data_IF_399604615433
#
_entry.id   IF_399604615433
#
_cell.length_a   1.000
_cell.length_b   1.000
_cell.length_c   1.000
_cell.angle_alpha   90.00
_cell.angle_beta   90.00
_cell.angle_gamma   90.00
#
_symmetry.space_group_name_H-M   'P 1'
#
loop_
_entity.id
_entity.type
_entity.pdbx_description
1 polymer ?
#
# COMPACT_ATOMS: atom_id res chain seq x y z
N UNK A 1 26.84 -34.17 23.41
CA UNK A 1 27.77 -33.58 21.97
C UNK A 1 26.16 -33.11 21.53
N UNK A 2 26.11 -31.83 20.83
CA UNK A 2 25.74 -31.27 20.26
C UNK A 2 24.44 -31.54 19.14
N UNK A 3 22.94 -30.50 19.59
CA UNK A 3 22.36 -30.57 18.43
C UNK A 3 22.25 -29.24 18.20
N UNK A 4 23.39 -28.39 18.18
CA UNK A 4 22.96 -26.82 17.76
C UNK A 4 22.63 -26.81 16.30
N UNK A 5 21.45 -27.15 15.98
CA UNK A 5 21.36 -27.10 14.73
C UNK A 5 20.87 -25.57 14.23
N UNK A 6 21.82 -25.23 14.05
CA UNK A 6 21.98 -23.50 13.05
C UNK A 6 20.80 -23.72 12.10
N UNK A 7 19.52 -23.34 13.18
CA UNK A 7 18.51 -22.75 12.05
C UNK A 7 18.68 -21.84 11.27
N UNK A 8 18.84 -21.82 9.99
CA UNK A 8 18.90 -20.69 9.09
C UNK A 8 18.44 -19.45 9.71
N UNK A 9 18.84 -18.61 10.45
CA UNK A 9 18.22 -16.75 10.70
C UNK A 9 16.98 -16.38 9.91
N UNK A 10 15.70 -16.98 9.49
CA UNK A 10 15.05 -16.62 8.90
C UNK A 10 15.12 -14.67 8.95
N UNK A 11 14.76 -14.23 7.88
CA UNK A 11 14.00 -12.52 7.93
C UNK A 11 12.94 -12.73 9.00
N UNK A 12 13.13 -11.12 9.64
CA UNK A 12 11.84 -11.10 9.92
C UNK A 12 10.42 -11.18 8.94
N UNK A 13 9.76 -11.27 9.59
CA UNK A 13 8.06 -11.55 8.80
C UNK A 13 7.58 -11.15 8.17
N UNK A 14 8.14 -9.47 7.98
CA UNK A 14 7.79 -8.58 7.03
C UNK A 14 8.73 -8.37 5.78
N UNK A 15 9.99 -9.46 6.10
CA UNK A 15 10.07 -9.63 4.57
C UNK A 15 10.10 -11.10 4.20
N UNK A 16 9.05 -11.64 4.56
CA UNK A 16 9.11 -12.96 3.97
C UNK A 16 7.54 -13.10 3.35
N UNK A 17 7.83 -13.56 1.67
CA UNK A 17 6.16 -13.36 1.40
C UNK A 17 4.92 -14.07 1.57
N UNK A 18 4.97 -15.36 2.41
CA UNK A 18 4.12 -15.81 3.04
C UNK A 18 3.20 -15.21 4.07
N UNK A 19 4.35 -14.88 4.99
CA UNK A 19 3.66 -14.32 6.13
C UNK A 19 2.82 -13.07 5.81
N UNK A 20 3.51 -12.28 4.98
CA UNK A 20 3.29 -11.07 4.52
C UNK A 20 1.61 -11.23 3.49
N UNK A 21 1.36 -12.55 2.84
CA UNK A 21 0.61 -13.09 2.28
C UNK A 21 -0.43 -13.51 2.49
N UNK A 22 -0.33 -14.17 3.84
CA UNK A 22 -1.26 -14.00 4.90
C UNK A 22 -1.67 -13.66 5.65
N UNK A 23 -0.93 -12.25 5.87
CA UNK A 23 -1.75 -11.32 6.56
C UNK A 23 -2.59 -10.13 5.99
N UNK A 24 -2.23 -9.99 4.12
CA UNK A 24 -2.64 -9.38 4.01
C UNK A 24 -4.19 -10.21 2.58
N UNK A 25 -3.97 -11.88 3.19
CA UNK A 25 -5.24 -12.43 2.51
C UNK A 25 -6.77 -11.66 2.69
N UNK A 26 -7.22 -11.93 3.76
CA UNK A 26 -7.91 -11.28 4.23
C UNK A 26 -8.80 -9.97 4.04
N UNK A 27 -7.92 -8.70 3.88
CA UNK A 27 -7.84 -7.97 3.19
C UNK A 27 -8.06 -7.92 1.51
N UNK A 28 -7.29 -8.81 1.08
CA UNK A 28 -7.26 -8.99 -0.43
C UNK A 28 -9.12 -9.47 -0.51
N UNK A 29 -9.37 -10.56 0.03
CA UNK A 29 -10.83 -11.27 0.15
C UNK A 29 -12.09 -10.50 0.25
N UNK A 30 -11.85 -9.88 0.88
CA UNK A 30 -12.51 -8.73 1.49
C UNK A 30 -12.93 -7.34 0.63
N UNK A 31 -12.22 -6.99 -0.26
CA UNK A 31 -11.85 -6.09 -1.22
C UNK A 31 -12.63 -7.12 -2.32
N UNK A 32 -12.06 -8.00 -2.74
CA UNK A 32 -12.68 -8.80 -3.87
C UNK A 32 -14.46 -9.02 -3.92
N UNK A 33 -15.07 -9.35 -2.39
CA UNK A 33 -15.62 -9.69 -1.98
C UNK A 33 -16.45 -8.56 -2.21
N UNK A 34 -16.35 -7.18 -1.90
CA UNK A 34 -17.41 -6.17 -1.37
C UNK A 34 -17.28 -5.81 -3.44
N UNK A 35 -16.41 -6.09 -4.17
CA UNK A 35 -16.15 -5.40 -5.63
C UNK A 35 -17.28 -6.74 -6.73
N UNK A 36 -17.65 -7.63 -5.84
CA UNK A 36 -18.43 -8.59 -6.33
C UNK A 36 -19.67 -8.69 -6.32
N UNK A 37 -20.16 -8.01 -5.11
CA UNK A 37 -21.57 -7.98 -4.12
C UNK A 37 -21.76 -6.64 -4.52
N UNK A 38 -20.94 -5.28 -4.31
CA UNK A 38 -21.58 -4.15 -4.65
C UNK A 38 -21.95 -3.33 -6.38
N UNK A 39 -21.23 -3.90 -7.17
CA UNK A 39 -21.30 -3.77 -8.46
C UNK A 39 -20.66 -2.39 -9.26
N UNK A 40 -21.55 -2.26 -10.40
CA UNK A 40 -20.88 -0.95 -10.64
C UNK A 40 -20.18 -0.01 -9.94
N UNK A 41 -20.38 0.21 -8.88
CA UNK A 41 -20.26 1.62 -8.10
C UNK A 41 -19.48 1.21 -7.46
N UNK A 42 -18.99 0.40 -6.72
CA UNK A 42 -17.39 0.42 -6.07
C UNK A 42 -16.60 0.55 -6.93
N UNK A 43 -16.57 -0.43 -8.22
CA UNK A 43 -15.88 -0.36 -9.61
C UNK A 43 -15.58 0.83 -10.33
N UNK A 44 -16.56 1.87 -10.36
CA UNK A 44 -16.85 3.19 -10.77
C UNK A 44 -15.93 4.07 -9.37
N UNK A 45 -15.95 4.07 -8.29
CA UNK A 45 -15.36 4.92 -7.22
C UNK A 45 -13.46 4.84 -7.14
N UNK A 46 -13.11 3.26 -7.62
CA UNK A 46 -12.04 2.63 -8.08
C UNK A 46 -11.35 2.95 -9.01
N UNK A 47 -12.04 3.32 -10.11
CA UNK A 47 -11.93 3.70 -11.63
C UNK A 47 -11.41 5.24 -11.53
N UNK A 48 -12.21 5.95 -11.07
CA UNK A 48 -11.79 7.49 -10.74
C UNK A 48 -10.61 7.95 -9.57
N UNK A 49 -10.59 7.05 -8.64
CA UNK A 49 -9.25 7.43 -7.59
C UNK A 49 -7.72 6.72 -8.44
N UNK A 50 -8.11 6.14 -9.46
CA UNK A 50 -6.88 6.20 -10.45
C UNK A 50 -6.90 6.21 -12.09
N UNK A 51 -7.93 7.43 -11.86
CA UNK A 51 -7.79 8.05 -13.40
C UNK A 51 -7.16 8.54 -13.91
N UNK A 52 -6.00 9.20 -13.02
CA UNK A 52 -4.35 9.70 -13.34
C UNK A 52 -3.76 8.41 -14.25
N UNK A 53 -3.80 7.30 -13.85
CA UNK A 53 -2.98 5.70 -13.89
C UNK A 53 -4.24 5.61 -15.62
N UNK A 54 -5.02 6.42 -15.40
CA UNK A 54 -6.10 5.44 -16.24
C UNK A 54 -5.08 6.65 -17.84
N UNK A 55 -4.76 7.82 -17.72
CA UNK A 55 -4.16 8.25 -18.84
C UNK A 55 -2.81 7.74 -19.40
N UNK A 56 -2.11 7.61 -18.52
CA UNK A 56 -0.28 6.70 -18.86
C UNK A 56 -1.08 5.39 -19.27
N UNK A 57 -2.25 4.55 -18.94
CA UNK A 57 -2.63 3.65 -19.31
C UNK A 57 -3.73 3.14 -20.78
N UNK A 58 -4.21 4.39 -20.76
CA UNK A 58 -4.64 4.24 -22.05
C UNK A 58 -4.38 3.44 -23.08
N UNK A 59 -2.82 4.26 -23.17
CA UNK A 59 -2.00 3.57 -24.13
C UNK A 59 -1.94 2.03 -24.21
N UNK A 60 -2.36 1.36 -23.32
CA UNK A 60 -2.21 -0.23 -23.34
C UNK A 60 -3.42 -1.12 -23.37
N UNK A 61 -4.92 0.12 -23.77
CA UNK A 61 -5.99 -0.47 -24.32
C UNK A 61 -6.55 -1.46 -22.91
N UNK A 62 -6.47 -1.50 -22.06
CA UNK A 62 -6.95 -2.71 -20.82
C UNK A 62 -7.55 -2.17 -20.18
N UNK A 63 -9.01 -2.50 -20.08
CA UNK A 63 -10.23 -2.04 -19.87
C UNK A 63 -9.94 -1.87 -18.02
N UNK A 64 -10.59 -0.60 -17.71
CA UNK A 64 -9.95 0.48 -16.24
C UNK A 64 -10.42 -0.73 -15.23
N UNK A 65 -11.18 -1.50 -15.74
CA UNK A 65 -12.48 -2.66 -14.40
C UNK A 65 -11.38 -4.00 -14.40
N UNK A 66 -10.80 -4.13 -15.37
CA UNK A 66 -9.69 -5.54 -15.29
C UNK A 66 -8.59 -4.85 -14.33
N UNK A 67 -7.89 -3.53 -14.52
CA UNK A 67 -6.99 -3.02 -13.55
C UNK A 67 -7.73 -3.11 -12.04
N UNK A 68 -8.62 -2.66 -12.31
CA UNK A 68 -9.47 -2.51 -10.99
C UNK A 68 -9.35 -4.01 -9.97
N UNK A 69 -10.02 -4.98 -10.35
CA UNK A 69 -10.25 -6.64 -9.95
C UNK A 69 -8.48 -7.20 -10.23
N UNK A 70 -7.56 -6.18 -10.70
CA UNK A 70 -6.64 -6.71 -10.74
C UNK A 70 -6.02 -6.45 -9.76
N UNK A 71 -6.15 -5.74 -8.54
CA UNK A 71 -4.97 -4.89 -7.74
C UNK A 71 -4.81 -6.27 -6.67
N UNK A 72 -6.15 -7.03 -6.26
CA UNK A 72 -5.83 -7.77 -5.31
C UNK A 72 -5.19 -9.31 -5.79
N UNK A 73 -5.87 -9.39 -6.72
CA UNK A 73 -5.16 -10.64 -7.76
C UNK A 73 -3.82 -10.65 -8.31
N UNK A 74 -2.91 -9.05 -8.44
CA UNK A 74 -1.86 -8.98 -8.68
C UNK A 74 -0.55 -8.90 -7.32
N UNK A 75 -1.20 -7.91 -6.28
CA UNK A 75 -0.33 -8.64 -5.04
C UNK A 75 -0.46 -9.85 -4.77
N UNK A 76 -1.67 -10.62 -4.60
CA UNK A 76 -1.72 -12.11 -4.52
C UNK A 76 -0.67 -12.77 -5.57
N UNK A 77 -0.44 -12.39 -6.91
CA UNK A 77 0.42 -13.38 -7.55
C UNK A 77 1.38 -12.75 -7.50
N UNK A 78 1.93 -11.63 -7.58
CA UNK A 78 3.40 -10.70 -7.03
C UNK A 78 3.84 -12.02 -5.45
N UNK A 79 3.18 -12.12 -4.67
CA UNK A 79 4.04 -12.17 -3.18
C UNK A 79 4.02 -13.74 -3.90
N UNK A 80 2.83 -14.81 -4.02
CA UNK A 80 2.63 -16.08 -4.36
C UNK A 80 3.88 -16.46 -5.38
N UNK A 81 4.10 -15.49 -6.16
CA UNK A 81 5.12 -16.14 -7.25
C UNK A 81 6.69 -15.27 -6.69
N UNK A 82 7.03 -14.77 -5.76
CA UNK A 82 7.87 -14.41 -4.98
C UNK A 82 8.17 -15.35 -3.94
N UNK A 83 6.76 -16.01 -3.51
CA UNK A 83 7.01 -17.37 -2.50
C UNK A 83 7.69 -18.27 -3.39
N UNK A 84 7.07 -18.78 -4.14
CA UNK A 84 7.29 -19.98 -5.15
C UNK A 84 9.02 -19.73 -5.64
N UNK A 85 9.31 -18.62 -6.00
CA UNK A 85 10.73 -18.64 -6.49
C UNK A 85 11.90 -18.21 -5.07
N UNK A 86 11.36 -18.44 -3.91
CA UNK A 86 12.41 -18.10 -2.73
C UNK A 86 12.53 -19.52 -2.43
N UNK A 87 11.76 -20.62 -2.69
CA UNK A 87 11.91 -22.13 -2.06
C UNK A 87 11.09 -21.97 -1.11
N UNK A 88 10.57 -21.23 0.18
CA UNK A 88 10.53 -21.46 1.55
C UNK A 88 9.21 -22.12 1.82
N UNK A 89 8.99 -22.80 2.88
CA UNK A 89 8.55 -23.83 3.72
C UNK A 89 7.04 -23.41 3.53
N UNK A 90 5.98 -23.72 2.98
CA UNK A 90 4.37 -23.79 3.37
C UNK A 90 3.84 -23.74 4.59
N UNK A 91 4.80 -23.67 5.79
CA UNK A 91 4.25 -23.26 7.22
C UNK A 91 4.06 -21.88 7.44
N UNK A 92 3.18 -21.48 7.46
CA UNK A 92 2.28 -20.35 8.48
C UNK A 92 2.44 -20.69 9.86
N UNK A 93 3.54 -19.55 10.74
CA UNK A 93 3.00 -19.57 11.95
C UNK A 93 1.91 -18.30 12.48
N UNK A 94 0.60 -18.84 12.79
CA UNK A 94 -0.35 -17.84 12.71
C UNK A 94 -0.04 -16.42 13.67
N UNK A 95 0.57 -15.94 14.53
CA UNK A 95 1.31 -15.05 15.44
C UNK A 95 1.84 -14.14 14.49
N UNK A 96 2.67 -14.74 13.15
CA UNK A 96 3.26 -14.05 12.37
C UNK A 96 2.42 -12.92 11.51
N UNK A 97 1.40 -13.31 10.70
CA UNK A 97 0.33 -12.31 10.13
C UNK A 97 -0.31 -11.60 11.15
N UNK A 98 -0.35 -11.97 12.26
CA UNK A 98 -1.11 -11.26 12.93
C UNK A 98 -0.75 -10.21 13.61
N UNK A 99 0.64 -10.36 13.90
CA UNK A 99 1.55 -9.60 14.06
C UNK A 99 2.22 -8.21 13.56
N UNK A 100 1.87 -8.83 11.99
CA UNK A 100 1.94 -7.42 10.88
C UNK A 100 0.62 -6.91 10.88
N UNK A 101 -0.36 -7.34 10.94
CA UNK A 101 -1.83 -6.85 10.97
C UNK A 101 -1.89 -5.93 12.18
N UNK A 102 -1.42 -5.95 13.33
CA UNK A 102 -1.39 -5.38 14.28
C UNK A 102 -0.35 -4.12 14.47
N UNK A 103 0.82 -4.52 13.90
CA UNK A 103 1.93 -3.19 13.69
C UNK A 103 1.83 -2.24 12.84
N UNK A 104 0.82 -2.78 11.39
CA UNK A 104 0.68 -2.04 10.36
C UNK A 104 -0.80 -0.59 10.95
N UNK A 105 -1.86 -1.56 12.14
CA UNK A 105 -2.63 -0.77 13.11
C UNK A 105 -2.62 0.20 13.75
N UNK A 106 -1.01 0.00 14.21
CA UNK A 106 -0.68 0.99 15.47
C UNK A 106 0.38 2.06 14.19
N UNK A 107 0.71 1.54 12.75
CA UNK A 107 1.15 2.64 12.49
C UNK A 107 0.52 3.68 11.37
N UNK A 108 0.06 3.32 11.65
CA UNK A 108 -1.87 4.28 11.39
C UNK A 108 -1.85 5.33 12.08
N UNK A 109 -1.51 5.31 13.56
CA UNK A 109 -1.35 6.76 14.59
C UNK A 109 -0.60 7.48 13.72
N UNK A 110 0.79 7.58 13.53
CA UNK A 110 1.35 8.69 12.87
C UNK A 110 0.79 9.65 12.11
N UNK A 111 0.51 8.77 11.03
CA UNK A 111 -0.32 9.50 9.55
C UNK A 111 -1.64 10.35 10.15
N UNK A 112 -2.51 9.69 11.02
CA UNK A 112 -3.65 10.58 11.72
C UNK A 112 -3.45 11.65 12.47
N UNK A 113 -2.41 11.67 13.35
CA UNK A 113 -1.05 12.73 14.09
C UNK A 113 -1.19 13.91 13.09
N UNK A 114 -0.31 13.59 11.73
CA UNK A 114 -0.19 14.41 11.08
C UNK A 114 -0.61 15.06 10.53
N UNK A 115 -1.97 14.04 10.01
CA UNK A 115 -2.68 14.91 9.38
C UNK A 115 -3.83 15.76 10.35
N UNK A 116 -3.86 15.40 11.59
CA UNK A 116 -4.50 16.28 12.17
C UNK A 116 -3.47 17.44 12.64
N UNK A 117 -2.52 17.57 12.99
CA UNK A 117 -1.66 18.69 12.84
C UNK A 117 -1.06 19.55 11.43
N UNK A 118 -1.57 19.08 10.55
CA UNK A 118 -1.29 19.95 9.08
C UNK A 118 -2.72 20.07 8.79
N UNK A 119 -3.82 20.20 9.81
CA UNK A 119 -5.45 20.39 9.39
C UNK A 119 -6.46 19.25 8.24
N UNK A 120 -5.74 18.64 7.49
CA UNK A 120 -5.84 17.98 6.45
C UNK A 120 -6.83 17.09 6.73
N UNK A 121 -7.49 16.70 8.23
CA UNK A 121 -8.05 15.49 8.48
C UNK A 121 -9.41 15.20 7.69
N UNK A 122 -9.74 16.30 7.40
CA UNK A 122 -11.30 16.60 6.97
C UNK A 122 -11.27 16.72 5.24
N UNK A 123 -9.96 17.26 4.53
CA UNK A 123 -9.41 17.80 3.78
C UNK A 123 -8.79 16.51 2.78
N UNK A 124 -8.11 15.35 2.89
CA UNK A 124 -7.35 14.83 2.66
C UNK A 124 -7.37 12.85 3.02
N UNK A 125 -8.29 12.37 2.12
CA UNK A 125 -7.84 11.24 2.16
C UNK A 125 -6.58 10.93 1.43
N UNK A 126 -5.65 9.93 1.76
CA UNK A 126 -4.67 10.19 1.05
C UNK A 126 -5.12 9.51 -0.76
N UNK A 127 -5.87 10.32 -1.44
CA UNK A 127 -5.84 9.72 -3.21
C UNK A 127 -7.06 10.67 -3.84
N UNK A 128 -6.44 11.29 -5.06
CA UNK A 128 -6.98 12.57 -5.84
C UNK A 128 -8.89 12.26 -5.20
N UNK A 129 -9.61 13.03 -5.30
CA UNK A 129 -10.97 13.33 -5.16
C UNK A 129 -11.01 14.22 -5.94
N UNK A 130 -12.25 14.14 -6.99
CA UNK A 130 -13.64 14.44 -6.66
C UNK A 130 -14.40 12.99 -7.55
N UNK A 131 -14.89 11.86 -6.88
CA UNK A 131 -16.71 11.94 -7.69
C UNK A 131 -17.66 10.86 -6.03
N UNK A 132 -16.68 9.90 -5.41
CA UNK A 132 -17.36 9.15 -4.78
C UNK A 132 -16.98 8.68 -3.02
N UNK A 133 -17.69 10.22 -2.90
CA UNK A 133 -17.94 9.61 -1.24
C UNK A 133 -18.28 8.88 -0.71
N UNK A 134 -18.21 7.78 -0.09
CA UNK A 134 -18.30 6.15 0.18
C UNK A 134 -20.07 6.73 1.14
N UNK A 135 -20.90 5.65 0.31
CA UNK A 135 -22.10 5.67 1.03
C UNK A 135 -22.64 4.91 2.28
N UNK A 136 -21.98 4.08 3.11
CA UNK A 136 -21.81 3.42 3.58
C UNK A 136 -20.11 2.82 4.13
N UNK A 137 -20.21 2.87 5.68
CA UNK A 137 -18.95 2.27 5.97
C UNK A 137 -18.13 1.11 5.66
N UNK A 138 -18.81 0.07 4.92
CA UNK A 138 -18.50 -1.08 4.66
C UNK A 138 -17.58 -0.53 3.15
N UNK A 139 -18.41 0.59 2.21
CA UNK A 139 -17.57 1.03 1.15
C UNK A 139 -16.19 1.87 1.50
N UNK A 140 -16.33 2.85 2.22
CA UNK A 140 -15.53 3.48 3.15
C UNK A 140 -13.99 2.39 3.38
N UNK A 141 -14.42 1.26 3.92
CA UNK A 141 -13.26 0.26 4.15
C UNK A 141 -12.69 -0.15 2.91
N UNK A 142 -13.80 -0.79 2.17
CA UNK A 142 -13.03 -1.49 0.46
C UNK A 142 -12.25 -0.45 0.04
N UNK A 143 -13.04 0.73 -0.38
CA UNK A 143 -12.10 1.73 -1.04
C UNK A 143 -10.51 2.23 -0.35
N UNK A 144 -10.64 2.52 1.25
CA UNK A 144 -9.49 2.13 1.88
C UNK A 144 -7.78 1.23 1.80
N UNK A 145 -9.05 -0.15 2.05
CA UNK A 145 -8.17 -1.14 1.23
C UNK A 145 -7.78 -1.61 0.08
N UNK A 146 -8.48 -0.44 -0.73
CA UNK A 146 -7.98 -0.83 -2.08
C UNK A 146 -7.10 0.06 -2.45
N UNK A 147 -6.74 1.44 -1.96
CA UNK A 147 -6.18 2.73 -2.18
C UNK A 147 -4.60 2.18 -1.83
N UNK A 148 -4.68 1.69 0.00
CA UNK A 148 -3.28 0.69 0.98
C UNK A 148 -2.67 -0.28 -0.59
N UNK A 149 -3.78 -1.15 -0.69
CA UNK A 149 -3.27 -2.06 -1.73
C UNK A 149 -2.75 -1.69 -2.90
N UNK A 150 -2.75 -0.88 -4.08
CA UNK A 150 -2.63 -0.27 -5.23
C UNK A 150 -1.50 0.80 -5.36
N UNK A 151 -1.50 1.92 -3.95
CA UNK A 151 -0.61 2.69 -3.89
C UNK A 151 0.64 2.04 -3.06
N UNK A 152 0.73 1.13 -2.42
CA UNK A 152 1.63 0.83 -1.79
C UNK A 152 2.66 0.12 -2.58
N UNK A 153 1.56 -1.11 -3.72
CA UNK A 153 2.04 -2.01 -4.71
C UNK A 153 3.11 -1.29 -5.48
N UNK A 154 2.43 0.01 -6.25
CA UNK A 154 3.13 0.43 -6.91
C UNK A 154 4.55 1.84 -6.08
N UNK A 155 4.33 2.41 -5.56
CA UNK A 155 5.35 2.86 -5.18
C UNK A 155 6.30 2.80 -4.20
N UNK A 156 5.89 1.68 -3.45
CA UNK A 156 7.00 1.06 -2.54
C UNK A 156 7.31 -0.14 -2.95
N UNK A 157 6.63 -1.31 -3.54
CA UNK A 157 7.29 -2.71 -3.85
C UNK A 157 7.60 -2.28 -5.33
N UNK A 158 7.37 -1.77 -6.32
CA UNK A 158 7.51 -1.70 -7.29
C UNK A 158 8.32 -0.58 -7.86
N UNK A 159 7.92 0.59 -7.07
CA UNK A 159 8.86 1.61 -7.56
C UNK A 159 10.13 1.77 -6.67
N UNK A 160 10.21 1.17 -5.60
CA UNK A 160 11.42 1.32 -4.41
C UNK A 160 12.31 0.29 -5.16
N UNK A 161 11.63 -0.92 -5.77
CA UNK A 161 12.44 -2.32 -6.60
C UNK A 161 12.98 -1.60 -7.69
N UNK A 162 12.22 -0.78 -8.63
CA UNK A 162 12.93 -0.39 -9.70
C UNK A 162 13.93 0.65 -9.40
N UNK A 163 13.98 1.51 -8.64
CA UNK A 163 14.56 2.59 -8.05
C UNK A 163 16.16 1.82 -7.96
N UNK A 164 16.27 0.77 -6.75
CA UNK A 164 17.47 0.29 -6.45
C UNK A 164 18.43 -0.96 -7.64
N UNK A 165 16.86 -1.49 -8.26
CA UNK A 165 17.71 -1.66 -9.32
C UNK A 165 18.77 -0.92 -10.12
N UNK A 166 18.16 0.14 -10.61
CA UNK A 166 19.04 1.16 -11.44
C UNK A 166 19.86 1.48 -10.62
N UNK A 167 19.88 2.18 -9.28
CA UNK A 167 21.12 2.78 -8.71
C UNK A 167 22.00 1.92 -8.02
N UNK A 168 21.41 0.71 -7.12
CA UNK A 168 22.32 -0.53 -7.51
C UNK A 168 22.84 -1.38 -8.00
N UNK A 169 22.07 -2.02 -8.88
CA UNK A 169 22.26 -3.27 -9.53
C UNK A 169 23.03 -2.49 -11.01
N UNK A 170 22.61 -1.53 -11.59
CA UNK A 170 22.58 -0.84 -12.54
C UNK A 170 23.98 0.18 -12.70
N UNK A 171 23.84 1.04 -11.66
CA UNK A 171 24.56 2.11 -11.17
C UNK A 171 26.01 1.80 -10.24
N UNK A 172 25.41 0.92 -9.59
CA UNK A 172 26.19 0.43 -8.58
C UNK A 172 27.02 1.24 -7.60
N UNK A 173 25.58 1.92 -7.17
CA UNK A 173 25.39 3.36 -6.02
C UNK A 173 25.57 2.03 -4.67
N UNK A 174 25.92 2.56 -3.20
CA UNK A 174 25.73 1.58 -2.07
C UNK A 174 24.70 1.25 -1.67
N UNK A 175 24.04 0.59 -1.51
CA UNK A 175 22.98 -0.19 -1.09
C UNK A 175 22.24 1.01 -0.26
N UNK A 176 22.64 1.68 1.14
CA UNK A 176 21.97 2.66 1.93
C UNK A 176 21.70 3.48 1.20
N UNK A 177 22.76 4.18 0.26
CA UNK A 177 22.42 4.78 -0.36
C UNK A 177 21.47 5.11 -1.79
N UNK A 178 21.33 4.36 -2.14
CA UNK A 178 20.53 3.49 -2.98
C UNK A 178 18.99 3.65 -1.87
N UNK A 179 18.49 2.91 -0.87
CA UNK A 179 17.91 2.90 -0.31
C UNK A 179 17.16 4.13 0.51
N UNK A 180 17.82 5.49 0.43
CA UNK A 180 17.65 6.36 0.86
C UNK A 180 16.90 6.73 -0.36
N UNK A 181 17.55 7.36 -1.33
CA UNK A 181 17.75 7.87 -2.43
C UNK A 181 16.27 7.08 -3.28
N UNK A 182 16.01 5.84 -3.12
CA UNK A 182 14.75 4.67 -3.30
C UNK A 182 13.55 5.41 -2.73
N UNK A 183 13.28 5.84 -1.46
CA UNK A 183 12.55 6.28 -0.35
C UNK A 183 12.35 8.01 -0.50
N UNK A 184 13.57 8.67 -0.69
CA UNK A 184 13.14 9.91 -1.01
C UNK A 184 12.20 9.99 -2.83
N UNK A 185 12.68 9.28 -4.18
CA UNK A 185 12.28 9.38 -5.12
C UNK A 185 10.37 8.93 -5.18
N UNK A 186 10.28 7.69 -4.33
CA UNK A 186 8.92 7.20 -4.61
C UNK A 186 8.46 8.05 -3.69
N UNK A 187 8.34 8.71 -2.29
CA UNK A 187 7.86 9.66 -1.89
C UNK A 187 7.37 11.35 -2.63
N UNK A 188 8.52 11.92 -3.35
CA UNK A 188 8.04 12.52 -4.35
C UNK A 188 7.17 12.22 -5.57
N UNK A 189 7.34 10.54 -5.81
CA UNK A 189 6.73 10.55 -7.15
C UNK A 189 4.89 10.04 -6.56
N UNK A 190 5.09 9.71 -5.25
CA UNK A 190 3.81 9.59 -4.48
C UNK A 190 3.25 11.19 -4.22
N UNK A 191 3.83 11.90 -3.96
CA UNK A 191 3.16 13.43 -4.14
C UNK A 191 2.79 13.84 -5.22
N UNK A 192 3.23 13.72 -6.37
CA UNK A 192 3.07 14.66 -7.78
C UNK A 192 1.75 13.40 -8.20
N UNK A 193 1.54 12.17 -7.72
CA UNK A 193 0.29 11.50 -7.77
C UNK A 193 -0.70 12.00 -7.14
N UNK A 194 -0.45 12.81 -6.00
CA UNK A 194 -1.81 13.21 -5.66
C UNK A 194 -2.52 14.66 -6.15
N UNK A 195 -1.79 15.01 -7.18
CA UNK A 195 -2.08 16.47 -7.86
C UNK A 195 -1.88 17.62 -6.96
N UNK A 196 -0.45 17.93 -6.77
CA UNK A 196 -0.29 18.75 -5.64
C UNK A 196 -0.78 20.32 -6.29
N UNK A 197 -0.84 20.49 -7.23
CA UNK A 197 -1.34 22.10 -7.90
C UNK A 197 -2.80 21.97 -6.89
N UNK A 198 -3.61 21.12 -7.14
CA UNK A 198 -5.53 21.23 -7.05
C UNK A 198 -4.93 21.05 -5.26
N UNK A 199 -4.03 20.99 -4.46
CA UNK A 199 -4.15 20.63 -2.50
C UNK A 199 -3.89 22.04 -2.07
N UNK A 200 -4.50 22.18 -0.70
CA UNK A 200 -3.91 22.73 -0.29
C UNK A 200 -2.07 22.80 0.20
N UNK A 201 -1.50 23.91 0.83
CA UNK A 201 -0.32 23.66 1.40
C UNK A 201 0.04 22.61 2.49
N UNK A 202 -1.00 22.64 3.06
CA UNK A 202 -0.94 21.35 4.04
C UNK A 202 -0.93 20.15 4.07
N UNK A 203 -2.20 20.25 3.26
CA UNK A 203 -2.18 18.82 2.47
C UNK A 203 -0.45 18.64 1.71
N UNK A 204 -0.51 19.39 0.74
CA UNK A 204 0.87 19.01 -0.22
C UNK A 204 2.32 18.21 1.01
N UNK A 205 2.48 18.98 1.92
CA UNK A 205 3.31 18.84 3.14
C UNK A 205 2.94 17.34 4.04
N UNK A 206 1.49 16.87 4.39
CA UNK A 206 1.15 15.59 4.86
C UNK A 206 1.31 14.71 3.96
N UNK A 207 1.01 14.88 2.70
CA UNK A 207 1.34 13.88 1.74
C UNK A 207 2.63 13.77 1.26
N UNK A 208 3.41 14.42 1.41
CA UNK A 208 4.89 14.49 1.10
C UNK A 208 5.71 13.91 2.25
N UNK A 209 5.20 14.27 3.70
CA UNK A 209 5.40 13.52 4.93
C UNK A 209 4.92 11.86 4.81
N UNK A 210 3.88 11.96 4.73
CA UNK A 210 3.32 10.60 4.63
C UNK A 210 3.86 9.48 3.53
N UNK A 211 4.39 10.31 2.35
CA UNK A 211 5.31 9.71 1.54
C UNK A 211 6.98 9.28 1.82
N UNK A 212 7.42 9.58 2.88
CA UNK A 212 8.19 9.25 3.26
C UNK A 212 7.75 8.38 4.57
N UNK A 213 7.36 8.55 4.99
CA UNK A 213 6.73 7.85 6.38
C UNK A 213 6.63 6.13 6.14
N UNK A 214 5.15 5.91 5.21
CA UNK A 214 5.53 5.01 4.11
C UNK A 214 6.65 4.09 3.82
N UNK A 215 7.31 4.91 3.05
CA UNK A 215 8.52 4.27 2.29
C UNK A 215 9.65 4.22 3.13
N UNK A 216 9.84 4.64 4.22
CA UNK A 216 10.64 3.86 5.75
C UNK A 216 10.13 2.74 6.22
N UNK A 217 8.53 3.00 6.63
CA UNK A 217 7.74 1.56 7.04
C UNK A 217 8.14 0.53 6.00
N UNK A 218 8.05 1.17 4.72
CA UNK A 218 8.18 -0.49 3.52
C UNK A 218 9.50 -0.83 3.78
N UNK A 219 10.60 0.09 4.57
CA UNK A 219 12.34 -0.73 4.08
C UNK A 219 11.60 -1.53 5.33
N UNK A 220 11.60 -0.68 6.62
CA UNK A 220 12.32 -1.36 7.87
C UNK A 220 10.88 -2.31 8.17
N UNK A 221 9.65 -2.39 7.73
CA UNK A 221 8.84 -3.59 8.57
C UNK A 221 8.41 -4.12 7.52
N UNK A 222 7.95 -3.88 6.05
CA UNK A 222 8.11 -4.37 4.58
C UNK A 222 6.31 -4.32 4.40
N UNK A 223 6.12 -4.90 3.52
CA UNK A 223 4.85 -4.37 2.51
C UNK A 223 3.50 -4.41 3.23
N UNK A 224 3.31 -5.68 3.74
CA UNK A 224 1.92 -5.48 4.53
C UNK A 224 1.69 -5.05 5.97
N UNK A 225 2.70 -4.23 6.78
CA UNK A 225 2.82 -2.85 8.04
C UNK A 225 2.83 -1.81 6.94
N UNK A 226 3.13 -1.60 5.80
CA UNK A 226 3.17 0.28 4.89
C UNK A 226 1.72 -0.09 4.39
N UNK A 227 1.19 -1.41 3.68
CA UNK A 227 -0.11 -1.35 3.40
C UNK A 227 -1.53 -1.56 4.42
N UNK A 228 -1.36 -1.62 5.53
CA UNK A 228 -2.38 -1.78 6.74
C UNK A 228 -2.32 -0.53 7.26
N UNK A 229 -1.01 0.23 7.61
CA UNK A 229 -1.21 1.44 8.14
C UNK A 229 -1.63 2.48 6.98
N UNK A 230 -1.44 2.74 5.84
CA UNK A 230 -1.82 3.09 4.87
C UNK A 230 -3.64 2.77 5.07
N UNK A 231 -3.86 1.80 4.47
CA UNK A 231 -5.17 2.02 4.75
C UNK A 231 -5.99 2.16 5.94
N UNK A 232 -5.37 1.19 6.41
CA UNK A 232 -6.14 2.23 8.04
C UNK A 232 -6.04 3.51 8.53
N UNK A 233 -5.62 4.35 8.34
CA UNK A 233 -5.30 5.61 7.94
C UNK A 233 -6.76 6.27 7.25
N UNK A 234 -6.46 5.50 5.87
CA UNK A 234 -7.83 6.10 4.85
C UNK A 234 -8.99 5.24 5.53
N UNK A 235 -9.17 4.44 6.12
CA UNK A 235 -10.09 3.80 6.88
C UNK A 235 -10.88 4.89 7.90
N UNK A 236 -10.28 5.35 8.36
CA UNK A 236 -10.51 6.53 9.48
C UNK A 236 -10.97 7.71 8.78
N UNK A 237 -10.71 8.53 7.97
CA UNK A 237 -11.26 9.70 7.36
C UNK A 237 -12.27 9.42 6.33
N UNK A 238 -12.14 8.32 5.87
CA UNK A 238 -13.77 8.23 5.06
C UNK A 238 -14.78 7.46 5.42
N UNK A 239 -14.69 6.66 6.56
CA UNK A 239 -15.45 6.07 7.59
C UNK A 239 -16.13 7.54 8.53
N UNK A 240 -15.36 8.01 9.03
CA UNK A 240 -15.75 9.93 9.34
C UNK A 240 -16.41 10.59 8.40
N UNK A 241 -16.29 10.63 7.28
CA UNK A 241 -16.94 11.22 5.82
C UNK A 241 -17.92 10.74 5.47
N UNK A 242 -18.17 9.15 5.79
CA UNK A 242 -19.26 8.42 5.64
C UNK A 242 -20.46 8.68 6.11
N UNK A 243 -20.32 8.80 7.67
CA UNK A 243 -20.99 9.22 9.00
C UNK A 243 -21.50 10.46 9.39
N UNK A 244 -20.93 11.64 8.65
CA UNK A 244 -21.09 13.13 8.92
C UNK A 244 -22.34 13.27 8.05
#
# INVERSE_FOLDING_TARGET
>A
MAVNSQQPHLPPAGHRPLPILAALLPLILFLEAMLLLGGTRLTAARVLAHEQIGEAMHFFSLSPVFILHATGLVVLAVLLSWHVLTGERWRIQPLEPAMLLLEGCIAAAPLLAAAAFFGTMWDTALGPQPAITPTSTLDAIAVAIGAGLSEELLFRMAGVAAVLWLLVDVLRVKQTTGLIVAVLVTAAAFTLYHDPAEMSPGAVAFVAAAGLYLGGLYVMRGFAVAVVAHAGYDAVVLVAAATS
#
